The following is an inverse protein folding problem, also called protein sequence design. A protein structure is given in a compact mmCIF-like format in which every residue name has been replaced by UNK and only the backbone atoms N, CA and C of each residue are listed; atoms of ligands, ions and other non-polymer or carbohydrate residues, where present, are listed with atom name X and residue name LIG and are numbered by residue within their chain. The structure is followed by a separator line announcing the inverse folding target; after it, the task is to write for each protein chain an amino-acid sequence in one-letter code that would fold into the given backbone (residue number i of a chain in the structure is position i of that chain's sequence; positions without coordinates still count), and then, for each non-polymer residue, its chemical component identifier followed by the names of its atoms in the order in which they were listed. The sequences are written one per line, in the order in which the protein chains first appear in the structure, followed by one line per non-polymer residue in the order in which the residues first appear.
data_IF_982660437617
#
_entry.id   IF_982660437617
#
_cell.length_a   1.000
_cell.length_b   1.000
_cell.length_c   1.000
_cell.angle_alpha   90.00
_cell.angle_beta   90.00
_cell.angle_gamma   90.00
#
_symmetry.space_group_name_H-M   'P 1'
#
loop_
_entity.id
_entity.type
_entity.pdbx_description
1 polymer ?
#
# COMPACT_ATOMS: atom_id res chain seq x y z
N UNK A 1 -5.60 -19.66 8.39
CA UNK A 1 -3.93 -18.63 8.34
C UNK A 1 -4.17 -18.42 6.56
N UNK A 2 -4.31 -17.30 6.21
CA UNK A 2 -3.75 -16.92 4.65
C UNK A 2 -2.50 -16.87 4.67
N UNK A 3 -1.96 -17.85 3.30
CA UNK A 3 -1.22 -18.54 2.62
C UNK A 3 -1.11 -17.54 1.72
N UNK A 4 0.13 -16.74 1.70
CA UNK A 4 0.71 -15.95 0.14
C UNK A 4 1.32 -17.40 -0.26
N UNK A 5 1.03 -17.64 -1.36
CA UNK A 5 1.52 -18.49 -2.78
C UNK A 5 2.38 -17.77 -3.82
N UNK A 6 3.34 -18.43 -4.21
CA UNK A 6 4.15 -17.54 -5.40
C UNK A 6 4.44 -18.94 -6.05
N UNK A 7 4.47 -19.93 -6.26
CA UNK A 7 4.80 -21.27 -7.01
C UNK A 7 3.91 -21.22 -8.69
N UNK A 8 4.34 -21.55 -9.08
CA UNK A 8 4.45 -21.26 -10.65
C UNK A 8 3.12 -21.58 -11.26
N UNK A 9 2.59 -23.19 -10.58
CA UNK A 9 1.47 -23.31 -10.48
C UNK A 9 0.19 -22.79 -10.62
N UNK A 10 0.36 -22.02 -9.07
CA UNK A 10 -0.51 -21.24 -8.56
C UNK A 10 -1.05 -19.74 -8.74
N UNK A 11 0.40 -19.20 -9.43
CA UNK A 11 0.57 -18.13 -9.60
C UNK A 11 -0.16 -17.99 -11.52
N UNK A 12 0.00 -19.06 -12.03
CA UNK A 12 -0.99 -19.32 -13.29
C UNK A 12 -2.42 -19.61 -13.11
N UNK A 13 -2.89 -20.51 -12.09
CA UNK A 13 -4.05 -20.94 -12.08
C UNK A 13 -4.93 -19.61 -11.54
N UNK A 14 -4.07 -18.83 -10.66
CA UNK A 14 -4.88 -17.20 -10.09
C UNK A 14 -5.13 -15.96 -11.46
N UNK A 15 -4.30 -16.24 -12.17
CA UNK A 15 -4.17 -15.31 -13.54
C UNK A 15 -5.30 -15.75 -14.95
N UNK A 16 -5.27 -17.20 -14.49
CA UNK A 16 -6.43 -17.80 -15.42
C UNK A 16 -7.82 -17.53 -15.03
N UNK A 17 -7.85 -18.11 -13.28
CA UNK A 17 -9.01 -17.52 -12.74
C UNK A 17 -9.35 -15.62 -12.68
N UNK A 18 -8.68 -14.68 -12.72
CA UNK A 18 -8.56 -13.66 -12.98
C UNK A 18 -9.49 -13.26 -14.66
N UNK A 19 -8.53 -13.57 -15.63
CA UNK A 19 -9.24 -13.34 -16.84
C UNK A 19 -10.63 -14.36 -16.97
N UNK A 20 -10.98 -15.30 -16.47
CA UNK A 20 -12.67 -15.87 -16.91
C UNK A 20 -13.47 -14.79 -15.83
N UNK A 21 -13.13 -14.02 -14.84
CA UNK A 21 -14.16 -13.09 -14.17
C UNK A 21 -14.22 -11.90 -14.43
N UNK A 22 -13.05 -11.47 -15.27
CA UNK A 22 -13.03 -10.15 -15.91
C UNK A 22 -13.79 -10.23 -17.14
N UNK A 23 -14.02 -11.48 -17.76
CA UNK A 23 -14.11 -11.81 -19.15
C UNK A 23 -13.34 -11.20 -20.19
N UNK A 24 -12.42 -10.87 -20.35
CA UNK A 24 -10.93 -10.92 -20.53
C UNK A 24 -9.85 -11.80 -20.95
N UNK A 25 -9.54 -11.53 -21.97
CA UNK A 25 -8.25 -12.73 -23.03
C UNK A 25 -6.71 -11.93 -22.80
N UNK A 26 -6.66 -10.81 -21.81
CA UNK A 26 -5.51 -10.03 -21.55
C UNK A 26 -5.92 -9.13 -20.33
N UNK A 27 -4.97 -9.10 -19.25
CA UNK A 27 -5.06 -8.06 -18.24
C UNK A 27 -3.61 -7.39 -18.47
N UNK A 28 -3.80 -6.14 -18.30
CA UNK A 28 -2.78 -4.63 -18.48
C UNK A 28 -2.02 -4.81 -17.83
N UNK A 29 -1.95 -4.45 -16.21
CA UNK A 29 -1.32 -5.18 -15.54
C UNK A 29 -1.66 -6.07 -14.54
N UNK A 30 -0.83 -6.97 -14.35
CA UNK A 30 -0.93 -8.36 -12.96
C UNK A 30 0.14 -8.01 -12.02
N UNK A 31 -0.43 -7.76 -10.67
CA UNK A 31 0.23 -7.79 -9.48
C UNK A 31 0.34 -9.81 -8.65
N UNK A 32 1.86 -9.47 -8.27
CA UNK A 32 1.88 -10.31 -7.14
C UNK A 32 1.65 -9.63 -5.83
N UNK A 33 0.33 -9.97 -5.86
CA UNK A 33 -0.14 -8.81 -4.18
C UNK A 33 0.56 -8.99 -3.23
N UNK A 34 0.88 -10.21 -2.81
CA UNK A 34 1.89 -10.22 -1.73
C UNK A 34 3.42 -11.22 -2.09
N UNK A 35 4.02 -10.62 -1.26
CA UNK A 35 5.43 -11.85 -1.95
C UNK A 35 5.39 -13.32 -0.53
N UNK A 36 5.97 -14.03 -1.65
CA UNK A 36 5.65 -15.36 -0.96
C UNK A 36 7.30 -15.85 -0.49
N UNK A 37 7.61 -15.15 0.58
CA UNK A 37 9.08 -15.73 1.57
C UNK A 37 9.36 -17.06 1.08
N UNK A 38 9.12 -17.84 0.99
CA UNK A 38 9.29 -19.24 1.37
C UNK A 38 9.93 -19.69 -0.34
N UNK A 39 9.55 -18.67 -1.40
CA UNK A 39 9.53 -19.22 -2.98
C UNK A 39 10.87 -17.69 -3.71
N UNK A 40 12.06 -18.21 -4.13
CA UNK A 40 12.43 -17.25 -4.55
C UNK A 40 11.78 -16.38 -6.03
N UNK A 41 12.00 -15.23 -5.48
CA UNK A 41 11.36 -14.29 -6.76
C UNK A 41 11.46 -14.58 -8.08
N UNK A 42 12.77 -14.96 -8.40
CA UNK A 42 12.82 -15.48 -9.93
C UNK A 42 11.84 -16.32 -10.39
N UNK A 43 11.81 -17.57 -9.69
CA UNK A 43 10.61 -18.43 -9.73
C UNK A 43 9.30 -18.07 -9.95
N UNK A 44 8.87 -17.07 -9.20
CA UNK A 44 7.57 -16.26 -9.53
C UNK A 44 7.47 -15.44 -10.23
N UNK A 45 8.37 -14.73 -10.94
CA UNK A 45 8.65 -13.59 -12.05
C UNK A 45 8.90 -14.94 -13.25
N UNK A 46 9.37 -15.62 -13.15
CA UNK A 46 10.11 -16.28 -14.44
C UNK A 46 8.84 -16.96 -14.84
N UNK A 47 7.30 -17.14 -14.16
CA UNK A 47 6.00 -17.84 -14.81
C UNK A 47 5.32 -16.34 -15.34
N UNK A 48 5.56 -15.26 -14.38
CA UNK A 48 4.81 -14.57 -14.80
C UNK A 48 5.83 -13.83 -16.18
N UNK A 49 6.59 -14.25 -16.46
CA UNK A 49 7.44 -13.68 -18.05
C UNK A 49 6.83 -14.49 -18.81
N UNK A 50 6.50 -15.88 -18.80
CA UNK A 50 5.71 -16.65 -19.19
C UNK A 50 3.99 -16.53 -19.76
N UNK A 51 3.37 -15.83 -18.92
CA UNK A 51 1.83 -15.78 -19.12
C UNK A 51 1.89 -14.21 -20.01
N UNK A 52 3.26 -13.54 -20.10
CA UNK A 52 3.55 -11.84 -20.78
C UNK A 52 3.83 -12.74 -22.24
N UNK A 53 4.70 -13.76 -22.58
CA UNK A 53 5.08 -14.01 -23.66
C UNK A 53 3.62 -14.86 -24.29
N UNK A 54 2.64 -15.60 -23.55
CA UNK A 54 1.35 -16.08 -23.74
C UNK A 54 0.39 -15.17 -24.33
N UNK A 55 0.53 -13.54 -23.85
CA UNK A 55 -0.33 -12.51 -24.53
C UNK A 55 -1.47 -12.57 -23.67
N UNK A 56 -1.42 -13.27 -21.86
CA UNK A 56 -2.30 -13.28 -21.49
C UNK A 56 -2.30 -12.29 -20.13
N UNK A 57 -1.14 -11.58 -19.95
CA UNK A 57 -0.85 -10.35 -19.56
C UNK A 57 -0.19 -9.65 -19.91
N UNK A 58 0.31 -8.27 -20.12
CA UNK A 58 1.24 -7.43 -20.39
C UNK A 58 1.96 -6.81 -19.75
N UNK A 59 2.13 -6.27 -18.55
CA UNK A 59 2.48 -5.76 -17.95
C UNK A 59 2.67 -6.48 -16.20
N UNK A 60 3.95 -6.90 -15.45
CA UNK A 60 4.13 -7.23 -14.37
C UNK A 60 4.08 -6.27 -13.09
N UNK A 61 3.20 -5.92 -12.42
CA UNK A 61 3.30 -5.51 -10.56
C UNK A 61 3.48 -6.01 -9.63
N UNK A 62 4.51 -5.61 -8.74
CA UNK A 62 4.72 -5.99 -7.30
C UNK A 62 3.76 -5.17 -6.62
N UNK A 63 3.44 -5.84 -5.63
CA UNK A 63 2.97 -5.12 -3.93
C UNK A 63 3.54 -5.61 -2.92
N UNK A 64 4.09 -4.70 -1.95
CA UNK A 64 4.62 -4.24 -0.71
C UNK A 64 6.10 -5.59 -0.86
N UNK A 65 6.89 -5.36 -1.64
CA UNK A 65 8.25 -5.54 -1.86
C UNK A 65 9.44 -5.36 -1.22
N UNK A 66 10.40 -5.71 -1.07
CA UNK A 66 11.19 -5.17 -0.55
C UNK A 66 12.60 -4.46 -1.50
N UNK A 67 13.45 -3.59 -1.50
CA UNK A 67 14.37 -3.39 -2.59
C UNK A 67 14.93 -4.70 -2.77
N UNK A 68 15.45 -5.61 -2.05
CA UNK A 68 16.17 -6.55 -3.07
C UNK A 68 15.34 -7.23 -3.79
N UNK A 69 13.78 -7.66 -3.33
CA UNK A 69 13.06 -8.72 -4.11
C UNK A 69 12.92 -7.91 -5.14
N UNK A 70 12.73 -6.99 -5.35
CA UNK A 70 12.12 -5.52 -6.29
C UNK A 70 13.42 -5.57 -7.83
N UNK A 71 14.48 -5.53 -7.04
CA UNK A 71 15.90 -5.45 -7.88
C UNK A 71 15.99 -6.97 -8.34
N UNK A 72 16.08 -7.97 -7.88
CA UNK A 72 16.10 -9.32 -8.49
C UNK A 72 15.10 -9.63 -9.22
N UNK A 73 13.76 -9.52 -8.87
CA UNK A 73 12.47 -9.52 -9.99
C UNK A 73 12.72 -8.69 -11.28
N UNK A 74 13.34 -7.63 -11.29
CA UNK A 74 13.58 -7.04 -12.64
C UNK A 74 14.40 -7.02 -13.28
N UNK A 75 15.46 -8.17 -12.48
CA UNK A 75 16.63 -8.41 -13.17
C UNK A 75 15.89 -10.10 -14.07
N UNK A 76 14.68 -10.40 -13.72
CA UNK A 76 14.22 -11.80 -14.59
C UNK A 76 13.60 -11.17 -15.55
N UNK A 77 12.83 -10.49 -15.46
CA UNK A 77 11.89 -9.75 -16.45
C UNK A 77 11.61 -7.90 -15.50
N UNK A 78 11.56 -6.77 -16.88
CA UNK A 78 11.10 -5.94 -15.90
C UNK A 78 9.58 -5.40 -15.46
N UNK A 79 9.66 -4.74 -13.85
CA UNK A 79 8.48 -4.66 -13.64
C UNK A 79 8.39 -3.15 -13.86
N UNK A 80 6.91 -3.08 -14.19
CA UNK A 80 6.68 -1.90 -14.56
C UNK A 80 5.89 -1.11 -13.43
N UNK A 81 5.49 -1.46 -11.90
CA UNK A 81 4.95 -1.08 -11.34
C UNK A 81 5.08 -1.05 -9.91
N UNK A 82 5.38 -0.79 -8.62
CA UNK A 82 5.07 -1.59 -7.65
C UNK A 82 3.77 -0.85 -6.38
N UNK A 83 3.24 -1.32 -6.36
CA UNK A 83 2.36 -0.91 -5.39
C UNK A 83 2.72 -0.85 -3.43
N UNK A 84 2.46 0.00 -2.97
CA UNK A 84 2.83 0.40 -1.96
C UNK A 84 2.19 1.22 -1.08
N UNK A 85 1.94 1.20 0.57
CA UNK A 85 1.38 2.09 1.12
C UNK A 85 2.51 3.30 1.27
N UNK A 86 1.62 4.59 0.48
CA UNK A 86 2.73 5.76 0.30
C UNK A 86 1.46 6.81 0.84
N UNK A 87 1.89 7.59 1.87
CA UNK A 87 1.65 8.74 2.22
C UNK A 87 1.48 10.09 2.89
N UNK A 88 1.22 11.07 3.32
CA UNK A 88 1.66 11.80 4.73
C UNK A 88 1.85 11.07 6.05
N UNK A 89 1.10 10.21 6.29
CA UNK A 89 0.75 9.37 7.69
C UNK A 89 1.72 8.01 7.27
N UNK A 90 2.12 7.75 6.27
CA UNK A 90 3.32 6.81 5.86
C UNK A 90 4.24 6.88 4.93
N UNK A 91 5.38 7.17 5.58
CA UNK A 91 6.73 7.86 4.77
C UNK A 91 8.03 6.85 5.15
N UNK A 92 7.44 5.60 5.61
CA UNK A 92 9.10 4.51 5.58
C UNK A 92 9.36 4.00 4.55
N UNK A 93 8.86 4.37 3.36
CA UNK A 93 9.12 3.92 1.91
C UNK A 93 9.95 5.05 1.36
N UNK A 94 10.23 6.20 1.57
CA UNK A 94 11.00 6.76 0.92
C UNK A 94 12.39 6.75 1.40
N UNK A 95 13.21 5.85 2.27
CA UNK A 95 14.10 5.54 2.72
C UNK A 95 15.06 4.41 1.35
N UNK A 96 14.03 3.71 0.82
CA UNK A 96 14.47 2.43 -0.20
C UNK A 96 13.94 2.05 -0.85
N UNK A 97 12.70 2.15 -1.34
CA UNK A 97 11.59 1.72 -1.79
C UNK A 97 11.84 2.22 -3.08
N UNK A 98 10.96 4.01 -2.82
CA UNK A 98 10.90 5.06 -3.49
C UNK A 98 12.22 5.30 -4.35
N UNK A 99 13.58 5.27 -3.40
CA UNK A 99 15.07 5.74 -4.28
C UNK A 99 14.89 4.18 -5.91
N UNK A 100 14.84 2.73 -5.09
CA UNK A 100 14.63 1.80 -6.01
C UNK A 100 13.65 1.91 -7.37
N UNK A 101 12.72 2.20 -6.87
CA UNK A 101 12.17 2.39 -8.14
C UNK A 101 12.31 3.40 -9.34
N UNK A 102 12.44 4.14 -8.89
CA UNK A 102 12.96 5.38 -9.52
C UNK A 102 14.72 5.09 -10.33
N UNK A 103 15.40 4.64 -9.76
CA UNK A 103 16.54 4.13 -10.20
C UNK A 103 16.33 2.85 -11.50
N UNK A 104 15.10 2.24 -10.95
CA UNK A 104 14.93 1.32 -12.04
C UNK A 104 13.76 1.41 -13.21
N UNK A 105 13.62 2.50 -12.85
CA UNK A 105 12.31 3.19 -13.90
C UNK A 105 11.06 2.51 -13.93
N UNK A 106 10.80 2.56 -12.47
CA UNK A 106 9.52 1.58 -11.87
C UNK A 106 8.38 2.66 -11.65
N UNK A 107 7.04 2.71 -11.81
CA UNK A 107 5.73 3.53 -11.59
C UNK A 107 6.02 2.57 -10.29
N UNK A 108 5.23 4.02 -9.62
CA UNK A 108 4.73 3.68 -8.25
C UNK A 108 3.30 3.96 -7.82
N UNK A 109 2.36 3.19 -7.85
CA UNK A 109 0.65 3.00 -7.43
C UNK A 109 0.81 3.48 -5.61
N UNK A 110 0.49 4.08 -5.14
CA UNK A 110 -0.05 4.53 -3.98
C UNK A 110 -1.05 3.87 -2.85
N UNK A 111 -1.47 3.12 -2.26
CA UNK A 111 -2.74 2.72 -1.58
C UNK A 111 -2.59 3.36 -0.76
N UNK A 112 -3.89 3.42 0.07
CA UNK A 112 -4.15 4.00 1.41
C UNK A 112 -3.48 5.77 1.40
N UNK A 113 -3.68 6.31 0.29
CA UNK A 113 -2.71 7.89 0.22
C UNK A 113 -3.86 9.08 1.10
N UNK A 114 -4.63 8.46 1.87
CA UNK A 114 -5.54 9.28 2.97
C UNK A 114 -5.44 8.90 4.21
N UNK A 115 -4.12 7.56 4.41
CA UNK A 115 -4.09 7.40 5.71
C UNK A 115 -5.53 6.14 6.14
N UNK A 116 -5.84 5.11 5.56
CA UNK A 116 -7.26 5.01 5.97
C UNK A 116 -8.36 5.30 6.09
N UNK A 117 -8.16 6.89 5.70
CA UNK A 117 -9.28 7.88 6.33
C UNK A 117 -8.71 8.80 7.19
N UNK A 118 -7.88 8.39 7.82
CA UNK A 118 -7.58 9.52 9.01
C UNK A 118 -6.68 10.87 8.23
N UNK A 119 -6.60 10.93 7.20
CA UNK A 119 -6.24 12.27 6.38
C UNK A 119 -7.24 12.87 6.09
N UNK A 120 -8.64 12.76 6.65
CA UNK A 120 -9.93 13.37 6.00
C UNK A 120 -10.79 13.54 7.04
N UNK A 121 -10.94 13.24 8.48
CA UNK A 121 -11.63 12.87 9.30
C UNK A 121 -10.91 13.27 10.16
N UNK A 122 -9.38 12.96 10.67
CA UNK A 122 -8.46 12.80 11.89
C UNK A 122 -8.81 11.67 12.96
N UNK A 123 -9.31 11.73 14.25
CA UNK A 123 -9.40 10.99 15.08
C UNK A 123 -10.82 10.49 15.51
N UNK A 124 -11.61 11.24 14.60
CA UNK A 124 -13.28 11.70 14.48
C UNK A 124 -13.64 10.45 13.60
N UNK A 125 -12.47 9.72 13.10
CA UNK A 125 -12.64 8.77 11.85
C UNK A 125 -13.49 7.37 13.22
N UNK A 126 -12.79 7.35 14.07
CA UNK A 126 -13.02 6.38 14.36
C UNK A 126 -14.34 6.45 15.05
N UNK A 127 -15.56 7.37 15.42
CA UNK A 127 -16.84 7.42 15.55
C UNK A 127 -17.31 7.49 14.51
N UNK A 128 -16.83 7.32 13.25
CA UNK A 128 -18.20 7.19 12.32
C UNK A 128 -17.81 5.47 11.47
N UNK A 129 -16.67 4.78 11.91
CA UNK A 129 -16.54 3.49 11.90
C UNK A 129 -17.72 2.77 11.92
N UNK A 130 -18.07 1.72 11.17
CA UNK A 130 -19.03 0.40 12.32
C UNK A 130 -17.68 -0.16 13.37
N UNK A 131 -18.66 -1.04 14.18
CA UNK A 131 -18.22 -1.64 15.01
C UNK A 131 -17.54 -3.10 14.44
N UNK A 132 -17.47 -3.59 13.26
CA UNK A 132 -16.79 -4.85 12.46
C UNK A 132 -15.77 -4.20 11.90
N UNK A 133 -15.18 -2.80 11.86
CA UNK A 133 -14.72 -2.15 10.83
C UNK A 133 -13.01 -2.49 11.45
N UNK A 134 -12.39 -3.15 10.66
CA UNK A 134 -11.20 -3.61 11.05
C UNK A 134 -9.75 -2.66 11.82
N UNK A 135 -9.90 -1.30 11.28
CA UNK A 135 -9.59 -0.31 11.97
C UNK A 135 -9.62 0.03 13.54
N UNK A 136 -11.14 -0.14 14.08
CA UNK A 136 -11.30 0.01 15.20
C UNK A 136 -10.46 -0.76 16.34
N UNK A 137 -9.76 -1.52 15.78
CA UNK A 137 -9.08 -2.60 16.88
C UNK A 137 -10.68 -3.61 17.25
N UNK A 138 -10.73 -4.61 16.75
CA UNK A 138 -12.21 -5.49 16.87
C UNK A 138 -12.25 -6.13 18.67
N UNK A 139 -12.96 -5.55 19.37
CA UNK A 139 -13.57 -6.12 20.66
C UNK A 139 -13.78 -7.55 20.30
N UNK A 140 -13.55 -8.14 19.41
CA UNK A 140 -13.99 -9.85 18.84
C UNK A 140 -13.32 -10.45 19.60
N UNK A 141 -12.18 -9.69 20.28
CA UNK A 141 -11.30 -10.90 21.05
C UNK A 141 -11.10 -10.94 22.54
N UNK A 142 -12.67 -10.98 23.39
CA UNK A 142 -12.92 -11.46 24.58
C UNK A 142 -12.51 -12.76 23.90
N UNK A 143 -11.68 -13.55 25.22
CA UNK A 143 -11.51 -14.86 25.59
C UNK A 143 -12.01 -16.02 24.81
N UNK A 144 -13.79 -15.75 24.48
CA UNK A 144 -14.93 -16.71 24.15
C UNK A 144 -14.53 -17.06 22.51
N UNK A 145 -13.95 -16.03 21.41
CA UNK A 145 -13.98 -16.12 20.25
C UNK A 145 -12.91 -16.84 19.90
N UNK A 146 -11.48 -16.79 20.38
CA UNK A 146 -10.61 -17.09 20.16
C UNK A 146 -9.99 -18.05 19.32
N UNK A 147 -10.87 -19.84 19.25
CA UNK A 147 -10.57 -20.69 18.45
C UNK A 147 -10.69 -20.53 17.42
N UNK A 148 -11.82 -19.73 16.83
CA UNK A 148 -12.38 -19.86 15.42
C UNK A 148 -12.27 -18.52 14.34
N UNK A 149 -11.57 -17.58 15.43
CA UNK A 149 -10.73 -16.71 14.19
C UNK A 149 -9.54 -16.06 14.09
N UNK A 150 -8.83 -17.13 13.71
CA UNK A 150 -7.19 -16.56 13.39
C UNK A 150 -6.93 -15.82 12.86
N UNK A 151 -6.18 -14.76 13.38
CA UNK A 151 -4.97 -13.60 12.35
C UNK A 151 -5.64 -12.59 11.80
N UNK A 152 -6.83 -12.54 11.57
CA UNK A 152 -7.07 -10.98 10.75
C UNK A 152 -7.05 -9.58 11.30
N UNK A 153 -7.21 -9.68 12.39
CA UNK A 153 -7.70 -8.33 13.36
C UNK A 153 -6.85 -8.16 14.50
N UNK A 154 -5.68 -7.94 14.77
CA UNK A 154 -5.41 -7.34 15.46
C UNK A 154 -5.95 -5.66 15.36
N UNK A 155 -5.90 -4.91 15.82
CA UNK A 155 -6.13 -3.66 15.30
C UNK A 155 -4.78 -2.80 14.78
N UNK A 156 -5.06 -1.58 13.93
CA UNK A 156 -4.23 -0.68 13.71
C UNK A 156 -3.65 -0.09 14.68
N UNK A 157 -2.37 0.02 15.13
CA UNK A 157 -1.73 0.49 16.12
C UNK A 157 -1.71 1.89 16.23
N UNK A 158 -1.92 2.67 15.08
CA UNK A 158 -2.08 4.12 14.31
C UNK A 158 -3.22 4.77 15.32
N UNK A 159 -3.79 3.85 15.46
CA UNK A 159 -5.58 4.15 15.88
C UNK A 159 -6.27 3.65 17.43
N UNK A 160 -5.04 3.35 17.97
CA UNK A 160 -5.20 2.76 19.53
C UNK A 160 -5.79 4.30 20.68
N UNK A 161 -5.73 4.26 21.49
CA UNK A 161 -5.55 5.70 22.10
C UNK A 161 -4.55 6.41 22.65
N UNK A 162 -3.47 5.82 22.79
CA UNK A 162 -2.21 5.97 23.15
C UNK A 162 -1.49 6.91 21.65
N UNK A 163 -1.48 6.22 21.06
CA UNK A 163 -0.83 6.96 19.77
C UNK A 163 -2.03 8.07 19.27
N UNK A 164 -3.30 8.02 19.01
CA UNK A 164 -4.77 8.91 18.99
C UNK A 164 -3.71 10.25 18.61
N UNK A 165 -4.28 10.29 20.12
CA UNK A 165 -3.76 12.16 20.59
C UNK A 165 -2.60 13.01 19.89
N UNK A 166 -1.28 12.04 19.71
CA UNK A 166 -0.20 12.60 18.82
C UNK A 166 -0.62 12.36 17.42
N UNK A 167 -1.07 11.56 16.79
CA UNK A 167 -1.46 11.77 15.53
C UNK A 167 -2.45 12.75 15.31
N UNK A 168 -3.37 12.82 16.13
CA UNK A 168 -4.34 14.25 16.02
C UNK A 168 -3.92 15.78 15.66
N UNK A 169 -2.30 15.70 16.78
CA UNK A 169 -1.65 17.37 16.53
C UNK A 169 -1.60 17.44 14.89
N UNK A 170 -0.80 16.18 14.36
CA UNK A 170 -0.64 16.10 13.13
C UNK A 170 -1.22 16.60 12.01
N UNK A 171 -2.59 15.74 11.88
CA UNK A 171 -3.86 15.86 11.38
C UNK A 171 -4.47 17.30 11.38
N UNK A 172 -4.58 18.45 13.16
CA UNK A 172 -4.65 19.84 12.52
C UNK A 172 -3.81 20.22 11.66
N UNK A 173 -2.43 20.03 12.07
CA UNK A 173 -1.56 20.90 11.39
C UNK A 173 -1.41 21.38 9.84
N UNK A 174 -1.58 19.93 9.07
CA UNK A 174 -2.89 19.70 7.64
C UNK A 174 -3.55 20.27 7.70
N UNK A 175 -5.17 20.25 8.62
CA UNK A 175 -6.20 20.96 8.42
C UNK A 175 -6.21 22.62 8.45
N UNK A 176 -5.24 22.90 9.04
CA UNK A 176 -4.87 24.25 9.22
C UNK A 176 -3.99 24.70 7.75
N UNK A 177 -3.27 24.46 7.68
CA UNK A 177 -3.05 24.72 6.18
C UNK A 177 -3.69 24.14 5.20
N UNK A 178 -4.84 23.60 4.89
CA UNK A 178 -5.60 22.97 4.08
C UNK A 178 -6.81 24.23 4.14
N UNK A 179 -6.84 24.79 5.00
CA UNK A 179 -8.16 26.19 5.21
C UNK A 179 -6.91 27.26 4.74
N UNK A 180 -5.84 27.31 4.70
CA UNK A 180 -5.22 28.51 4.75
C UNK A 180 -5.10 28.36 2.85
N UNK A 181 -4.83 27.02 1.92
CA UNK A 181 -5.18 26.54 0.54
C UNK A 181 -6.47 26.79 0.48
N UNK A 182 -7.49 26.98 0.47
CA UNK A 182 -8.86 26.97 0.57
C UNK A 182 -9.09 25.03 -0.20
N UNK A 183 -8.62 24.67 0.39
CA UNK A 183 -9.11 22.67 0.01
C UNK A 183 -9.13 22.43 1.45
N UNK A 184 -9.46 20.66 1.08
CA UNK A 184 -9.89 19.76 2.13
C UNK A 184 -9.09 19.02 2.35
N UNK A 185 -8.45 18.82 4.12
CA UNK A 185 -7.37 18.04 4.28
C UNK A 185 -7.02 17.07 3.32
N UNK A 186 -8.35 15.79 3.07
CA UNK A 186 -8.11 14.93 1.92
C UNK A 186 -7.63 15.51 0.81
N UNK A 187 -7.54 16.67 0.53
CA UNK A 187 -7.38 17.27 -1.05
C UNK A 187 -5.66 17.66 -1.29
N UNK A 188 -5.48 18.59 0.18
CA UNK A 188 -3.90 19.03 0.43
C UNK A 188 -3.49 17.53 0.53
N UNK A 189 -3.62 16.10 1.17
CA UNK A 189 -3.29 14.95 1.27
C UNK A 189 -2.84 14.52 0.21
N UNK A 190 -3.68 14.48 -0.64
CA UNK A 190 -3.58 13.75 -1.92
C UNK A 190 -2.60 14.63 -2.75
N UNK A 191 -2.91 16.16 -3.24
CA UNK A 191 -1.79 17.16 -3.34
C UNK A 191 -0.65 16.23 -2.88
N UNK A 192 -0.43 16.28 -2.03
CA UNK A 192 0.97 16.05 -1.23
C UNK A 192 1.40 15.12 -2.20
N UNK A 193 1.16 13.69 -2.49
CA UNK A 193 1.33 12.47 -2.91
C UNK A 193 2.09 12.92 -4.42
N UNK A 194 0.58 13.53 -5.10
CA UNK A 194 1.08 14.17 -6.66
C UNK A 194 2.03 14.55 -6.91
N UNK A 195 2.48 15.78 -5.81
CA UNK A 195 4.12 16.13 -5.78
C UNK A 195 5.09 15.44 -5.32
N UNK A 196 4.96 14.28 -5.11
CA UNK A 196 6.63 13.19 -4.85
C UNK A 196 7.18 13.13 -6.32
N UNK A 197 6.15 13.46 -7.54
CA UNK A 197 6.97 12.70 -8.84
C UNK A 197 5.57 12.58 -9.83
N UNK A 198 6.57 12.32 -11.42
CA UNK A 198 5.32 11.81 -12.40
C UNK A 198 5.18 10.58 -12.27
N UNK A 199 6.37 9.85 -11.50
CA UNK A 199 6.43 7.99 -11.27
C UNK A 199 5.13 7.75 -10.68
N UNK A 200 4.06 8.87 -9.79
CA UNK A 200 3.58 8.32 -8.76
C UNK A 200 2.46 8.59 -9.11
N UNK A 201 1.25 7.74 -8.70
CA UNK A 201 -0.37 7.56 -8.70
C UNK A 201 -0.69 6.66 -7.69
N UNK A 202 -1.31 7.90 -7.07
CA UNK A 202 -1.91 7.33 -5.53
C UNK A 202 -3.73 7.09 -6.33
N UNK A 203 -4.32 5.80 -5.71
CA UNK A 203 -5.50 5.37 -5.72
C UNK A 203 -6.54 5.37 -4.26
N UNK A 204 -6.45 6.37 -4.29
CA UNK A 204 -7.65 6.13 -3.19
C UNK A 204 -8.90 6.10 -3.24
N UNK A 205 -9.65 5.03 -2.53
CA UNK A 205 -10.63 4.36 -2.65
C UNK A 205 -11.60 5.11 -1.94
N UNK A 206 -13.00 4.99 -2.28
CA UNK A 206 -14.74 5.44 -1.92
C UNK A 206 -15.65 4.52 -3.49
N UNK A 207 -16.86 4.38 -2.29
CA UNK A 207 -18.12 4.29 -2.83
C UNK A 207 -19.20 5.77 -2.65
N UNK A 208 -18.46 7.03 -2.46
CA UNK A 208 -19.43 7.74 -2.68
C UNK A 208 -18.70 8.73 -3.52
N UNK A 209 -20.12 9.49 -4.37
CA UNK A 209 -19.81 10.35 -5.34
C UNK A 209 -18.77 11.35 -5.26
N UNK A 210 -19.60 12.06 -3.99
CA UNK A 210 -18.97 13.35 -3.68
C UNK A 210 -17.44 13.48 -3.14
N UNK A 211 -16.82 12.24 -2.73
CA UNK A 211 -15.24 12.05 -2.32
C UNK A 211 -14.54 11.67 -3.88
N UNK A 212 -15.36 11.24 -4.73
CA UNK A 212 -14.42 10.84 -5.59
C UNK A 212 -14.05 11.78 -6.53
N UNK A 213 -15.46 13.22 -6.45
CA UNK A 213 -15.23 14.75 -7.04
C UNK A 213 -14.05 15.40 -6.36
N UNK A 214 -14.17 15.21 -5.04
CA UNK A 214 -13.40 15.56 -3.88
C UNK A 214 -11.78 15.27 -4.15
N UNK A 215 -11.38 13.83 -4.21
CA UNK A 215 -10.47 13.66 -4.63
C UNK A 215 -9.69 13.85 -6.21
N UNK A 216 -10.47 14.02 -7.29
CA UNK A 216 -10.00 14.19 -8.41
C UNK A 216 -9.76 15.46 -8.26
N UNK A 217 -10.37 16.88 -7.65
CA UNK A 217 -10.03 17.91 -7.32
C UNK A 217 -8.85 18.08 -6.74
N UNK A 218 -8.33 17.45 -6.11
CA UNK A 218 -7.04 17.53 -5.39
C UNK A 218 -5.97 17.66 -6.84
N UNK A 219 -6.06 17.34 -7.94
CA UNK A 219 -5.46 17.79 -8.76
C UNK A 219 -4.87 19.34 -9.14
N UNK A 220 -6.11 19.91 -8.56
CA UNK A 220 -5.71 21.50 -8.76
C UNK A 220 -5.23 22.14 -7.32
N UNK A 221 -4.85 22.00 -6.66
CA UNK A 221 -4.35 22.00 -5.22
C UNK A 221 -2.83 22.16 -5.74
N UNK A 222 -2.14 23.31 -5.97
CA UNK A 222 -0.99 23.50 -6.53
C UNK A 222 0.27 23.57 -5.03
N UNK A 223 1.50 22.74 -4.94
CA UNK A 223 2.17 23.09 -3.50
C UNK A 223 3.55 23.62 -4.39
N UNK A 224 3.86 24.65 -3.23
CA UNK A 224 5.14 25.23 -3.39
C UNK A 224 6.42 24.32 -2.81
N UNK A 225 7.93 24.11 -3.13
CA UNK A 225 8.69 23.48 -2.73
C UNK A 225 8.52 23.77 -0.80
N UNK A 226 8.28 25.17 -0.43
CA UNK A 226 8.09 25.72 1.06
C UNK A 226 6.75 24.65 2.01
N UNK A 227 5.86 24.81 1.28
CA UNK A 227 4.86 23.87 1.57
C UNK A 227 4.59 22.47 1.95
N UNK A 228 5.28 21.98 0.89
CA UNK A 228 5.57 20.65 0.89
C UNK A 228 6.89 20.08 1.80
N UNK A 229 7.72 21.28 2.08
CA UNK A 229 8.77 20.96 3.26
C UNK A 229 7.90 21.07 4.63
N UNK A 230 6.81 22.36 4.92
CA UNK A 230 6.13 22.26 6.13
C UNK A 230 5.55 20.87 6.44
N UNK A 231 4.60 20.98 5.10
CA UNK A 231 3.77 19.26 5.18
C UNK A 231 4.47 18.21 5.41
N UNK A 232 6.09 18.01 4.99
CA UNK A 232 6.71 16.58 5.32
C UNK A 232 7.00 16.82 7.01
N UNK A 233 7.37 17.87 7.19
CA UNK A 233 7.74 18.40 8.82
C UNK A 233 6.53 17.99 9.56
N UNK A 234 5.30 18.26 9.52
CA UNK A 234 4.21 17.92 10.28
C UNK A 234 4.12 16.74 10.62
N UNK A 235 4.57 15.31 9.12
CA UNK A 235 4.65 14.29 9.18
C UNK A 235 6.03 13.49 9.37
N UNK A 236 6.99 13.85 10.33
CA UNK A 236 8.05 13.25 10.37
C UNK A 236 7.92 12.23 11.23
N UNK A 237 8.77 11.40 11.02
CA UNK A 237 8.73 9.91 11.38
C UNK A 237 8.50 9.96 13.45
N UNK A 238 9.13 11.15 13.77
CA UNK A 238 8.80 11.60 15.42
C UNK A 238 7.65 11.61 16.19
N UNK A 239 6.65 12.24 15.07
CA UNK A 239 5.26 12.57 14.99
C UNK A 239 4.37 12.23 14.69
N UNK A 240 4.45 10.83 14.50
CA UNK A 240 3.56 9.81 13.76
C UNK A 240 3.57 8.41 14.79
N UNK A 241 3.00 8.04 15.58
CA UNK A 241 3.00 7.17 16.45
C UNK A 241 2.10 5.96 15.95
N UNK A 242 2.69 4.47 16.34
CA UNK A 242 2.05 3.56 16.14
C UNK A 242 2.01 2.52 14.93
N UNK A 243 2.45 1.41 14.71
CA UNK A 243 3.11 0.63 13.57
C UNK A 243 1.67 0.44 12.31
N UNK A 244 1.88 0.45 11.28
CA UNK A 244 1.26 0.30 10.07
C UNK A 244 0.04 -1.12 10.41
N UNK A 245 0.67 -1.93 10.60
CA UNK A 245 0.44 -3.13 11.17
C UNK A 245 0.25 -3.49 12.37
N UNK A 246 -0.50 -4.21 13.05
CA UNK A 246 -0.66 -5.25 13.87
C UNK A 246 1.13 -6.25 13.75
N UNK A 247 1.61 -6.89 14.69
CA UNK A 247 2.28 -8.02 14.48
C UNK A 247 2.30 -9.08 13.76
N UNK A 248 1.72 -9.36 13.74
CA UNK A 248 0.97 -10.58 12.35
C UNK A 248 0.47 -10.36 11.32
N UNK A 249 0.12 -9.36 10.74
CA UNK A 249 0.41 -9.24 9.63
C UNK A 249 1.61 -7.99 9.24
N UNK A 250 2.18 -7.71 9.65
CA UNK A 250 3.94 -7.16 9.46
C UNK A 250 4.24 -8.13 8.78
N UNK A 251 4.17 -9.74 8.33
CA UNK A 251 5.13 -10.28 7.57
C UNK A 251 4.61 -10.43 6.15
N UNK A 252 3.71 -9.62 6.32
CA UNK A 252 3.03 -9.32 4.27
C UNK A 252 3.59 -7.68 4.03
N UNK A 253 4.29 -7.36 4.76
CA UNK A 253 5.06 -5.90 4.14
C UNK A 253 6.12 -5.93 3.92
N UNK A 254 6.85 -5.00 3.10
CA UNK A 254 7.68 -4.66 2.01
C UNK A 254 9.10 -4.56 2.77
N UNK A 255 8.89 -4.69 4.26
CA UNK A 255 10.39 -4.82 5.44
C UNK A 255 10.50 -6.43 5.96
N UNK A 256 9.78 -6.89 5.43
CA UNK A 256 9.91 -8.48 5.37
C UNK A 256 9.70 -9.58 4.26
N UNK A 257 9.66 -8.87 3.05
CA UNK A 257 9.30 -9.47 2.06
C UNK A 257 10.45 -10.27 1.37
N UNK A 258 11.77 -10.18 1.76
CA UNK A 258 13.22 -10.74 1.65
C UNK A 258 12.24 -12.28 0.48
N UNK A 259 13.16 -12.85 -0.19
CA UNK A 259 12.97 -14.00 -0.40
C UNK A 259 14.59 -14.66 -0.51
N UNK A 260 14.30 -16.31 -0.60
CA UNK A 260 15.34 -17.05 -0.49
C UNK A 260 16.54 -16.59 -1.89
N UNK A 261 17.70 -17.37 -1.65
CA UNK A 261 18.28 -17.13 -3.28
C UNK A 261 17.63 -18.33 -4.26
N UNK A 262 18.28 -18.13 -5.44
CA UNK A 262 17.46 -18.32 -6.70
C UNK A 262 18.23 -20.32 -6.53
N UNK A 263 19.25 -20.19 -5.88
CA UNK A 263 20.20 -21.47 -5.20
C UNK A 263 19.60 -22.61 -4.89
N UNK A 264 18.65 -21.97 -3.64
CA UNK A 264 17.80 -22.69 -2.82
C UNK A 264 16.61 -23.53 -3.29
N UNK A 265 16.60 -22.96 -4.48
CA UNK A 265 15.30 -23.88 -5.64
C UNK A 265 15.48 -25.19 -5.52
N UNK A 266 14.48 -26.32 -5.68
CA UNK A 266 14.81 -27.49 -5.98
C UNK A 266 13.75 -27.81 -6.96
N UNK A 267 13.68 -28.05 -8.07
CA UNK A 267 12.72 -28.73 -8.85
C UNK A 267 12.31 -30.35 -8.30
N UNK A 268 11.03 -30.20 -7.82
CA UNK A 268 10.78 -31.72 -7.59
C UNK A 268 10.85 -32.57 -8.54
#
# INVERSE_FOLDING_TARGET
MLSVRGDPEYVRACCEGSLKRLGVDCIDLYYQHRIDIKIPIEITIGELKKLVQEGKIKYIGLSEASASTIRRAHAVHPITAVQIEWSLWTRDVEKEIVPTCRELGIGIVCYSPLGRGFLALGVKLIDVLSENDYRKGSPRFEKENSEQNDVHMQGTPRFEKENSEQNEVMFQRVSEMAKRKGCTPSQLALAWIHHQGPDVCPIPGTTKIHNLKSNIKALTVKLTPKEMFELESFASADNIKGARYGPSYSTYTWMNSDTPPLSSWRTN
#
